data_IF_232146377921
#
_entry.id   IF_232146377921
#
_cell.length_a   1.000
_cell.length_b   1.000
_cell.length_c   1.000
_cell.angle_alpha   90.00
_cell.angle_beta   90.00
_cell.angle_gamma   90.00
#
_symmetry.space_group_name_H-M   'P 1'
#
loop_
_entity.id
_entity.type
_entity.pdbx_description
1 polymer ?
#
# COMPACT_ATOMS: atom_id res chain seq x y z
N UNK A 1 17.25 -2.86 -18.70
CA UNK A 1 16.37 -1.93 -19.16
C UNK A 1 15.22 -1.98 -18.54
N UNK A 2 14.07 -1.56 -17.37
CA UNK A 2 13.19 -1.57 -17.30
C UNK A 2 12.40 -0.31 -17.33
N UNK A 3 11.49 -0.38 -17.67
CA UNK A 3 10.77 1.05 -18.30
C UNK A 3 10.23 1.67 -17.42
N UNK A 4 10.27 3.10 -17.75
CA UNK A 4 10.02 4.05 -16.75
C UNK A 4 8.57 4.07 -17.63
N UNK A 5 7.57 4.07 -16.73
CA UNK A 5 5.76 4.33 -16.92
C UNK A 5 5.41 3.51 -15.86
N UNK A 6 5.82 2.72 -14.91
CA UNK A 6 4.87 1.35 -13.65
C UNK A 6 4.65 2.69 -12.16
N UNK A 7 3.44 2.93 -12.17
CA UNK A 7 2.97 3.77 -10.83
C UNK A 7 3.17 2.81 -9.82
N UNK A 8 4.23 2.50 -9.49
CA UNK A 8 4.63 1.39 -8.09
C UNK A 8 4.33 2.45 -6.96
N UNK A 9 3.52 1.18 -5.84
CA UNK A 9 2.85 1.27 -4.89
C UNK A 9 3.63 1.97 -3.96
N UNK A 10 5.00 2.04 -3.93
CA UNK A 10 6.18 3.19 -3.47
C UNK A 10 6.84 4.15 -4.61
N UNK A 11 7.15 5.17 -4.10
CA UNK A 11 7.84 5.60 -5.15
C UNK A 11 9.22 5.37 -4.82
N UNK A 12 10.12 4.88 -5.80
CA UNK A 12 11.56 4.40 -5.44
C UNK A 12 12.38 3.36 -6.99
N UNK A 13 13.41 3.14 -6.90
CA UNK A 13 13.94 2.49 -7.52
C UNK A 13 14.30 1.30 -7.37
N UNK A 14 14.09 0.72 -5.90
CA UNK A 14 14.70 -0.04 -5.32
C UNK A 14 13.72 -1.36 -5.78
N UNK A 15 14.35 -1.88 -5.49
CA UNK A 15 13.77 -3.58 -4.98
C UNK A 15 12.42 -3.77 -4.03
N UNK A 16 11.70 -4.48 -3.96
CA UNK A 16 9.99 -4.36 -3.05
C UNK A 16 9.98 -4.84 -2.29
N UNK A 17 10.46 -4.34 -0.84
CA UNK A 17 10.03 -5.17 0.73
C UNK A 17 9.02 -4.83 1.76
N UNK A 18 9.15 -5.86 2.51
CA UNK A 18 8.26 -5.93 2.91
C UNK A 18 8.28 -6.28 4.96
N UNK A 19 8.51 -4.99 5.56
CA UNK A 19 8.90 -5.22 6.83
C UNK A 19 7.94 -6.08 8.20
N UNK A 20 8.43 -6.10 9.27
CA UNK A 20 7.46 -6.64 10.26
C UNK A 20 8.20 -5.34 11.39
N UNK A 21 6.77 -4.54 11.89
CA UNK A 21 7.41 -3.65 12.56
C UNK A 21 6.72 -3.51 14.17
N UNK A 22 7.02 -2.72 14.74
CA UNK A 22 6.66 -2.15 16.08
C UNK A 22 6.06 -0.90 16.24
N UNK A 23 5.01 -0.55 16.46
CA UNK A 23 4.52 0.92 16.65
C UNK A 23 5.25 1.30 18.14
N UNK A 24 6.25 2.68 17.69
CA UNK A 24 6.65 3.22 19.14
C UNK A 24 4.93 4.17 19.61
N UNK A 25 4.05 4.21 19.93
CA UNK A 25 2.88 5.07 20.19
C UNK A 25 1.91 4.63 19.25
N UNK A 26 0.78 5.31 19.70
CA UNK A 26 -0.33 5.31 19.09
C UNK A 26 -0.56 5.18 17.50
N UNK A 27 -1.71 3.90 17.02
CA UNK A 27 -2.16 4.12 15.23
C UNK A 27 -3.60 3.77 15.34
N UNK A 28 -4.05 4.54 14.28
CA UNK A 28 -5.12 4.27 13.88
C UNK A 28 -6.04 3.42 12.93
N UNK A 29 -6.72 2.85 12.56
CA UNK A 29 -7.48 2.39 11.31
C UNK A 29 -7.45 3.46 9.91
N UNK A 30 -6.79 3.03 8.79
CA UNK A 30 -6.71 3.83 7.83
C UNK A 30 -7.92 4.09 6.95
N UNK A 31 -8.22 5.84 7.23
CA UNK A 31 -9.13 5.97 6.49
C UNK A 31 -9.33 5.68 4.79
N UNK A 32 -8.06 5.22 4.44
CA UNK A 32 -8.68 5.26 2.83
C UNK A 32 -8.94 4.03 2.53
N UNK A 33 -9.54 2.90 3.42
CA UNK A 33 -10.00 1.57 3.26
C UNK A 33 -10.33 1.02 4.07
N UNK A 34 -10.77 1.52 5.55
CA UNK A 34 -12.02 1.23 6.89
C UNK A 34 -13.17 1.68 6.23
N UNK A 35 -13.93 0.90 6.29
CA UNK A 35 -15.69 1.28 6.13
C UNK A 35 -15.64 1.93 4.99
N UNK A 36 -14.86 1.49 3.63
CA UNK A 36 -15.13 2.37 2.16
C UNK A 36 -15.77 1.39 1.64
N UNK A 37 -15.15 -0.12 0.23
CA UNK A 37 -15.77 -0.87 -0.32
C UNK A 37 -16.78 -1.92 0.94
N UNK A 38 -15.88 -2.13 2.17
CA UNK A 38 -16.57 -3.06 3.14
C UNK A 38 -16.86 -2.67 4.26
N UNK A 39 -17.70 -3.08 5.41
CA UNK A 39 -17.83 -2.91 7.27
C UNK A 39 -16.53 -3.39 7.40
N UNK A 40 -15.85 -2.30 8.19
CA UNK A 40 -14.86 -2.25 9.21
C UNK A 40 -13.27 -2.57 8.63
N UNK A 41 -12.72 -2.91 8.84
CA UNK A 41 -11.10 -3.18 8.66
C UNK A 41 -10.73 -4.24 8.10
N UNK A 42 -10.75 -4.82 6.97
CA UNK A 42 -10.90 -6.40 6.93
C UNK A 42 -9.75 -6.87 6.41
N UNK A 43 -8.61 -5.50 5.75
CA UNK A 43 -7.17 -5.52 5.34
C UNK A 43 -6.32 -5.55 6.48
N UNK A 44 -7.12 -4.90 7.79
CA UNK A 44 -6.19 -4.44 8.78
C UNK A 44 -5.32 -3.43 8.74
N UNK A 45 -5.32 -2.20 7.91
CA UNK A 45 -4.58 -1.33 7.29
C UNK A 45 -5.07 -0.40 8.43
N UNK A 46 -3.69 0.38 9.01
CA UNK A 46 -3.40 1.19 10.45
C UNK A 46 -2.77 2.15 9.85
N UNK A 47 -2.49 3.61 10.37
CA UNK A 47 -1.99 4.24 9.65
C UNK A 47 -1.03 5.24 11.14
N UNK A 48 -0.03 5.55 11.68
CA UNK A 48 0.67 5.90 12.26
C UNK A 48 1.21 7.49 12.45
N UNK A 49 0.81 8.69 13.44
CA UNK A 49 1.93 9.56 13.10
C UNK A 49 3.13 9.49 13.78
N UNK A 50 3.37 8.32 15.03
CA UNK A 50 4.38 7.92 15.32
C UNK A 50 5.80 7.42 14.53
N UNK A 51 6.64 7.58 14.99
CA UNK A 51 7.38 6.34 14.09
C UNK A 51 7.46 5.19 14.20
N UNK A 52 7.96 4.00 13.82
CA UNK A 52 7.96 2.37 13.83
C UNK A 52 9.20 2.05 13.76
N UNK A 53 9.21 1.12 14.63
CA UNK A 53 10.55 0.57 14.64
C UNK A 53 10.78 -1.28 13.74
N UNK A 54 11.35 -1.07 12.58
CA UNK A 54 11.60 -2.41 12.00
C UNK A 54 12.81 -3.41 13.07
N UNK A 55 11.45 -4.17 13.01
CA UNK A 55 11.92 -5.49 14.02
C UNK A 55 12.59 -6.62 13.11
N UNK A 56 12.29 -6.96 11.43
CA UNK A 56 12.62 -7.77 10.83
C UNK A 56 12.07 -7.33 9.25
N UNK A 57 12.46 -8.53 8.60
CA UNK A 57 12.18 -8.17 6.98
C UNK A 57 11.23 -9.77 6.72
N UNK A 58 10.81 -9.44 5.72
CA UNK A 58 9.67 -10.35 5.18
C UNK A 58 10.45 -10.80 3.44
N UNK A 59 11.38 -11.81 4.19
CA UNK A 59 12.28 -12.15 2.73
C UNK A 59 11.48 -13.39 1.77
N UNK A 60 10.38 -14.30 2.55
CA UNK A 60 9.51 -14.77 1.98
C UNK A 60 7.72 -14.59 1.64
N UNK A 61 7.28 -13.79 0.28
CA UNK A 61 6.18 -13.23 0.06
C UNK A 61 5.81 -13.59 -1.34
N UNK A 62 4.98 -13.68 -1.53
CA UNK A 62 4.46 -14.03 -3.07
C UNK A 62 3.59 -12.66 -3.97
N UNK A 63 4.51 -12.54 -4.60
CA UNK A 63 3.94 -11.56 -5.50
C UNK A 63 2.50 -11.36 -6.05
N UNK A 64 1.71 -10.76 -6.37
CA UNK A 64 0.40 -10.54 -7.14
C UNK A 64 1.12 -11.32 -8.49
N UNK A 65 0.33 -11.83 -9.18
CA UNK A 65 0.35 -11.97 -10.73
C UNK A 65 0.24 -10.94 -11.51
N UNK A 66 1.05 -10.68 -12.85
CA UNK A 66 1.47 -9.85 -13.51
C UNK A 66 -0.36 -9.73 -14.09
N UNK A 67 -1.38 -9.97 -14.43
CA UNK A 67 -2.64 -9.86 -14.75
C UNK A 67 -3.50 -8.77 -13.25
N UNK A 68 -3.36 -9.26 -12.53
CA UNK A 68 -3.73 -9.29 -11.07
C UNK A 68 -3.07 -7.33 -11.03
N UNK A 69 -1.87 -6.95 -11.02
CA UNK A 69 -1.31 -5.93 -10.88
C UNK A 69 -1.73 -4.89 -11.73
N UNK A 70 -1.33 -5.42 -13.23
CA UNK A 70 -2.08 -4.70 -14.46
C UNK A 70 -3.46 -4.08 -13.90
N UNK A 71 -4.24 -5.05 -13.37
CA UNK A 71 -5.62 -4.54 -13.53
C UNK A 71 -5.99 -3.64 -12.20
N UNK A 72 -5.08 -3.87 -11.01
CA UNK A 72 -4.99 -2.85 -10.38
C UNK A 72 -4.57 -1.76 -11.30
N UNK A 73 -3.72 -1.48 -11.33
CA UNK A 73 -3.50 -0.19 -12.03
C UNK A 73 -3.78 1.03 -12.74
N UNK A 74 -4.65 -0.50 -13.89
CA UNK A 74 -5.72 0.17 -14.65
C UNK A 74 -6.84 1.07 -13.89
N UNK A 75 -7.39 0.70 -12.93
CA UNK A 75 -8.06 1.23 -11.78
C UNK A 75 -7.67 2.53 -10.99
N UNK A 76 -6.50 2.63 -10.65
CA UNK A 76 -6.01 3.52 -10.10
C UNK A 76 -5.95 4.50 -11.27
N UNK A 77 -5.69 4.51 -12.02
CA UNK A 77 -5.53 5.19 -13.28
C UNK A 77 -6.92 5.90 -13.55
N UNK A 78 -7.84 5.27 -13.78
CA UNK A 78 -8.89 5.88 -14.30
C UNK A 78 -10.15 6.74 -12.84
N UNK A 79 -9.27 6.03 -11.46
CA UNK A 79 -9.68 7.29 -10.86
C UNK A 79 -9.03 8.03 -10.55
N UNK A 80 -7.93 8.51 -10.69
CA UNK A 80 -7.29 9.16 -11.08
C UNK A 80 -7.82 10.47 -11.84
N UNK A 81 -7.89 9.84 -13.04
CA UNK A 81 -8.54 10.98 -14.17
C UNK A 81 -10.14 11.43 -13.46
N UNK A 82 -10.84 10.72 -12.89
CA UNK A 82 -11.97 11.28 -12.19
C UNK A 82 -11.55 12.29 -10.77
N UNK A 83 -10.80 12.35 -10.77
CA UNK A 83 -9.71 13.19 -9.20
C UNK A 83 -9.85 12.49 -7.88
N UNK A 84 -10.48 11.24 -8.10
CA UNK A 84 -10.22 10.30 -7.00
C UNK A 84 -8.81 9.85 -6.37
N UNK A 85 -8.24 10.43 -5.35
CA UNK A 85 -6.84 10.25 -4.90
C UNK A 85 -7.18 9.55 -3.15
N UNK A 86 -6.22 9.16 -2.73
CA UNK A 86 -6.21 8.90 -0.98
C UNK A 86 -5.65 10.51 -0.61
N UNK A 87 -6.20 10.30 0.66
CA UNK A 87 -6.36 11.17 1.59
C UNK A 87 -5.21 11.19 2.37
N UNK A 88 -4.74 11.93 3.14
CA UNK A 88 -3.13 12.33 3.64
C UNK A 88 -3.96 12.23 4.85
#
# INVERSE_FOLDING_TARGET
MRQSGEQNWQRGEGDERIYVVEPTGDFEDDPNVTDKKFPGNPTKSNRSKQPLKIVAEVIKWEEHSPDILNNMLENLRKLSEQGIKAID
#
